data_IF_458438347503
#
_entry.id   IF_458438347503
#
_cell.length_a   1.000
_cell.length_b   1.000
_cell.length_c   1.000
_cell.angle_alpha   90.00
_cell.angle_beta   90.00
_cell.angle_gamma   90.00
#
_symmetry.space_group_name_H-M   'P 1'
#
loop_
_entity.id
_entity.type
_entity.pdbx_description
1 polymer ?
#
# COMPACT_ATOMS: atom_id res chain seq x y z
N UNK A 1 21.87 45.79 -35.41
CA UNK A 1 20.85 44.19 -35.58
C UNK A 1 21.08 42.94 -34.91
N UNK A 2 19.89 43.03 -34.13
CA UNK A 2 19.77 42.02 -32.85
C UNK A 2 19.32 41.13 -33.41
N UNK A 3 20.21 39.92 -33.54
CA UNK A 3 19.78 38.38 -34.24
C UNK A 3 18.70 37.89 -33.14
N UNK A 4 17.54 37.83 -33.72
CA UNK A 4 16.58 37.29 -32.79
C UNK A 4 17.04 35.91 -32.95
N UNK A 5 17.68 35.02 -31.65
CA UNK A 5 17.58 33.68 -31.51
C UNK A 5 16.11 32.92 -31.53
N UNK A 6 15.69 32.44 -32.95
CA UNK A 6 14.08 31.69 -33.07
C UNK A 6 14.73 30.59 -31.61
N UNK A 7 13.59 30.85 -30.81
CA UNK A 7 13.45 29.61 -29.95
C UNK A 7 13.31 28.11 -30.26
N UNK A 8 14.56 27.26 -30.15
CA UNK A 8 14.74 25.47 -31.12
C UNK A 8 13.10 25.02 -30.74
N UNK A 9 12.62 24.98 -31.97
CA UNK A 9 10.99 24.42 -31.79
C UNK A 9 11.02 23.13 -30.74
N UNK A 10 10.26 23.10 -29.82
CA UNK A 10 9.47 22.25 -29.26
C UNK A 10 8.80 21.20 -29.65
N UNK A 11 10.15 20.20 -30.03
CA UNK A 11 9.44 18.94 -31.17
C UNK A 11 8.13 18.14 -29.94
N UNK A 12 6.91 17.97 -29.92
CA UNK A 12 6.39 17.11 -29.60
C UNK A 12 6.51 15.60 -29.61
N UNK A 13 6.42 14.76 -28.70
CA UNK A 13 6.25 13.02 -28.71
C UNK A 13 4.89 12.90 -28.99
N UNK A 14 4.43 12.46 -29.95
CA UNK A 14 3.07 11.91 -29.97
C UNK A 14 3.15 10.10 -29.93
N UNK A 15 2.57 9.36 -29.01
CA UNK A 15 2.40 7.95 -29.38
C UNK A 15 0.52 7.89 -30.24
N UNK A 16 0.58 7.37 -31.72
CA UNK A 16 -0.45 6.90 -32.47
C UNK A 16 -0.86 5.23 -32.54
N UNK A 17 -1.89 5.14 -32.49
CA UNK A 17 -1.74 3.88 -33.00
C UNK A 17 -0.35 2.80 -32.83
N UNK A 18 0.35 3.11 -31.63
CA UNK A 18 1.21 2.14 -30.61
C UNK A 18 2.65 2.73 -31.54
N UNK A 19 2.54 3.53 -32.59
CA UNK A 19 3.70 4.10 -32.89
C UNK A 19 4.14 5.24 -32.78
N UNK A 20 5.53 5.79 -32.61
CA UNK A 20 5.95 7.67 -31.96
C UNK A 20 6.01 8.23 -33.25
N UNK A 21 5.59 9.26 -32.69
CA UNK A 21 5.57 10.53 -34.09
C UNK A 21 6.15 11.70 -33.44
N UNK A 22 7.29 12.46 -33.81
CA UNK A 22 7.53 13.95 -33.49
C UNK A 22 6.67 14.98 -34.44
N UNK A 23 6.19 15.91 -33.42
CA UNK A 23 5.07 17.04 -34.34
C UNK A 23 6.24 18.26 -33.99
N UNK A 24 6.46 18.81 -35.06
CA UNK A 24 7.14 20.08 -35.45
C UNK A 24 6.28 21.30 -34.99
N UNK A 25 7.31 22.65 -35.18
CA UNK A 25 6.51 23.63 -34.44
C UNK A 25 5.38 23.99 -35.84
N UNK A 26 5.13 22.97 -36.82
CA UNK A 26 4.00 23.68 -37.88
C UNK A 26 2.77 22.80 -37.64
N UNK A 27 2.97 21.57 -36.44
CA UNK A 27 1.85 20.93 -36.28
C UNK A 27 2.13 19.27 -36.88
N UNK A 28 3.01 19.51 -38.24
CA UNK A 28 3.43 18.16 -38.98
C UNK A 28 4.09 17.26 -38.15
N UNK A 29 3.33 15.74 -37.93
CA UNK A 29 4.17 14.47 -37.17
C UNK A 29 4.34 13.99 -38.17
N UNK A 30 5.42 13.68 -38.07
CA UNK A 30 6.69 12.57 -38.64
C UNK A 30 6.88 11.14 -37.55
N UNK A 31 6.74 9.97 -38.55
CA UNK A 31 6.98 8.82 -37.63
C UNK A 31 8.25 8.62 -37.57
N UNK A 32 8.80 8.48 -35.83
CA UNK A 32 10.05 8.12 -35.51
C UNK A 32 10.14 6.41 -35.04
N UNK A 33 11.04 6.02 -35.76
CA UNK A 33 11.11 4.30 -34.95
C UNK A 33 12.02 4.55 -33.92
N UNK A 34 11.47 5.03 -32.98
CA UNK A 34 12.41 4.36 -31.52
C UNK A 34 12.22 2.51 -31.13
N UNK A 35 13.33 1.90 -30.78
CA UNK A 35 13.62 1.13 -30.99
C UNK A 35 14.27 0.30 -29.95
N UNK A 36 13.53 -0.74 -29.15
CA UNK A 36 14.13 -1.27 -27.25
C UNK A 36 14.55 -0.13 -26.41
N UNK A 37 13.57 0.57 -26.56
CA UNK A 37 13.56 1.62 -25.63
C UNK A 37 12.60 2.12 -25.01
N UNK A 38 12.33 2.76 -23.69
CA UNK A 38 11.28 3.62 -23.29
C UNK A 38 10.98 5.14 -23.37
N UNK A 39 10.03 5.81 -23.66
CA UNK A 39 9.89 6.93 -23.96
C UNK A 39 8.41 7.28 -23.91
N UNK A 40 8.64 8.61 -22.98
CA UNK A 40 6.99 9.56 -22.55
C UNK A 40 6.65 10.21 -23.81
N UNK A 41 4.97 10.20 -23.60
CA UNK A 41 4.31 11.29 -24.12
C UNK A 41 4.49 12.58 -23.59
N UNK A 42 4.09 13.64 -24.18
CA UNK A 42 3.90 15.13 -23.33
C UNK A 42 3.20 15.19 -21.93
N UNK A 43 1.84 14.24 -22.45
CA UNK A 43 1.32 13.73 -20.81
C UNK A 43 1.48 12.73 -19.99
N UNK A 44 3.14 12.48 -19.75
CA UNK A 44 3.78 11.84 -19.21
C UNK A 44 3.11 9.86 -19.11
N UNK A 45 2.64 9.48 -20.03
CA UNK A 45 2.61 8.06 -20.16
C UNK A 45 3.89 7.41 -20.86
N UNK A 46 3.93 6.73 -20.42
CA UNK A 46 5.21 5.57 -20.45
C UNK A 46 5.07 4.54 -21.71
N UNK A 47 6.04 4.48 -22.11
CA UNK A 47 5.76 3.26 -23.46
C UNK A 47 7.27 2.22 -23.37
N UNK A 48 7.17 1.06 -23.78
CA UNK A 48 8.50 0.63 -24.52
C UNK A 48 8.09 0.11 -25.77
N UNK A 49 8.78 0.42 -26.85
CA UNK A 49 9.27 0.33 -28.08
C UNK A 49 10.10 -0.95 -28.61
N UNK A 50 9.60 -2.00 -28.92
CA UNK A 50 10.20 -3.38 -29.46
C UNK A 50 10.91 -2.69 -30.43
N UNK A 51 11.91 -3.94 -31.33
CA UNK A 51 12.56 -4.23 -32.02
C UNK A 51 12.00 -3.77 -33.56
N UNK A 52 10.97 -3.56 -33.56
CA UNK A 52 10.21 -3.03 -35.00
C UNK A 52 9.51 -1.53 -34.46
N UNK A 53 9.98 -0.86 -33.42
CA UNK A 53 9.40 0.62 -33.23
C UNK A 53 8.09 0.57 -33.22
N UNK A 54 7.13 -0.38 -32.74
CA UNK A 54 5.75 -0.91 -32.13
C UNK A 54 5.92 -0.77 -30.74
N UNK A 55 5.16 0.42 -29.51
CA UNK A 55 4.89 0.21 -28.28
C UNK A 55 4.21 -1.12 -28.25
N UNK A 56 4.90 -1.93 -27.20
CA UNK A 56 4.16 -3.46 -26.35
C UNK A 56 3.21 -2.80 -25.75
N UNK A 57 2.95 -4.13 -25.29
CA UNK A 57 1.43 -4.14 -24.97
C UNK A 57 0.78 -5.58 -23.84
N UNK A 58 0.16 -5.68 -22.85
CA UNK A 58 -0.09 -6.79 -21.59
C UNK A 58 1.27 -6.62 -20.80
N UNK A 59 2.42 -7.55 -20.45
CA UNK A 59 2.57 -8.43 -19.36
C UNK A 59 4.49 -8.52 -20.18
N UNK A 60 4.96 -7.69 -20.14
CA UNK A 60 6.66 -7.75 -20.67
C UNK A 60 7.56 -8.06 -19.09
N UNK A 61 8.32 -8.60 -19.50
CA UNK A 61 9.72 -8.90 -18.55
C UNK A 61 11.03 -7.80 -19.49
N UNK A 62 11.16 -7.11 -18.90
CA UNK A 62 12.43 -6.06 -19.22
C UNK A 62 13.50 -5.98 -18.23
N UNK A 63 14.73 -5.93 -18.42
CA UNK A 63 15.53 -6.38 -18.07
C UNK A 63 15.55 -6.91 -16.38
N UNK A 64 14.90 -8.36 -16.65
CA UNK A 64 14.24 -8.92 -15.77
C UNK A 64 13.22 -8.14 -14.52
N UNK A 65 12.55 -7.59 -14.54
CA UNK A 65 11.65 -6.50 -14.33
C UNK A 65 10.52 -7.11 -14.51
N UNK A 66 8.89 -7.52 -14.23
CA UNK A 66 7.69 -7.03 -15.08
C UNK A 66 7.15 -6.16 -15.26
N UNK A 67 6.47 -5.77 -15.95
CA UNK A 67 6.01 -4.33 -16.33
C UNK A 67 4.59 -4.70 -16.60
N UNK A 68 3.56 -3.85 -16.85
CA UNK A 68 2.08 -3.72 -17.70
C UNK A 68 1.76 -2.72 -18.46
N UNK A 69 1.63 -3.32 -19.74
CA UNK A 69 1.37 -2.14 -20.70
C UNK A 69 -0.29 -2.45 -21.14
N UNK A 70 -1.57 -1.07 -20.99
CA UNK A 70 -2.73 -0.90 -21.28
C UNK A 70 -2.78 -1.81 -22.88
N UNK A 71 -3.99 -2.05 -23.88
CA UNK A 71 -4.34 -2.08 -25.03
C UNK A 71 -3.38 -0.69 -26.09
N UNK A 72 -3.23 0.09 -25.15
CA UNK A 72 -2.50 1.47 -25.95
C UNK A 72 -1.39 1.86 -26.30
N UNK A 73 -0.45 1.21 -25.06
CA UNK A 73 0.71 0.50 -24.77
C UNK A 73 1.35 1.09 -23.76
N UNK A 74 0.32 2.05 -22.96
CA UNK A 74 0.20 3.01 -21.70
C UNK A 74 0.77 2.26 -20.56
N UNK A 75 2.13 2.45 -19.85
CA UNK A 75 2.44 1.97 -18.90
C UNK A 75 1.80 1.97 -17.49
N UNK A 76 1.43 0.61 -17.18
CA UNK A 76 0.77 1.04 -15.67
C UNK A 76 1.66 1.47 -14.20
N UNK A 77 1.75 2.84 -13.60
CA UNK A 77 2.29 2.88 -12.63
C UNK A 77 1.18 3.35 -11.33
N UNK A 78 1.42 2.48 -10.50
CA UNK A 78 0.75 3.60 -8.96
C UNK A 78 -0.83 2.38 -9.08
N UNK A 79 -0.80 1.60 -9.66
CA UNK A 79 -2.53 1.04 -10.04
C UNK A 79 -2.72 -0.18 -9.68
N UNK A 80 -3.79 -0.75 -9.53
CA UNK A 80 -4.27 -2.33 -9.80
C UNK A 80 -4.93 -2.11 -10.86
N UNK A 81 -4.15 -3.68 -11.29
CA UNK A 81 -4.75 -3.71 -12.96
C UNK A 81 -5.12 -5.38 -13.07
N UNK A 82 -6.47 -5.78 -13.71
CA UNK A 82 -6.87 -7.41 -13.41
C UNK A 82 -6.52 -7.51 -14.55
N UNK A 83 -5.79 -8.49 -14.82
CA UNK A 83 -4.82 -9.36 -16.11
C UNK A 83 -5.47 -10.77 -15.64
N UNK A 84 -6.09 -11.60 -16.59
CA UNK A 84 -6.64 -12.56 -16.75
C UNK A 84 -6.72 -13.33 -15.42
N UNK A 85 -8.25 -12.41 -14.99
CA UNK A 85 -9.16 -12.25 -13.83
C UNK A 85 -8.20 -12.65 -12.20
N UNK A 86 -6.98 -12.50 -12.53
CA UNK A 86 -6.18 -11.90 -11.58
C UNK A 86 -6.02 -10.39 -11.16
N UNK A 87 -5.57 -9.77 -10.18
CA UNK A 87 -5.50 -8.22 -9.94
C UNK A 87 -3.82 -8.66 -9.22
N UNK A 88 -3.52 -7.09 -9.97
CA UNK A 88 -1.90 -7.66 -9.69
C UNK A 88 -1.58 -5.43 -9.04
N UNK A 89 -0.69 -5.37 -8.61
CA UNK A 89 -0.16 -4.42 -8.58
C UNK A 89 1.06 -3.52 -8.73
N UNK A 90 1.21 -2.15 -9.46
CA UNK A 90 2.30 -2.06 -10.40
C UNK A 90 2.80 -0.54 -9.64
N UNK A 91 4.51 -0.79 -9.09
CA UNK A 91 5.06 0.25 -8.57
C UNK A 91 4.37 1.59 -9.33
N UNK A 92 4.15 2.54 -8.29
CA UNK A 92 3.82 3.99 -9.00
C UNK A 92 5.67 4.73 -9.52
N UNK A 93 6.61 4.46 -9.15
CA UNK A 93 7.81 5.30 -9.73
C UNK A 93 7.97 4.40 -11.16
N UNK A 94 8.53 3.31 -11.06
CA UNK A 94 8.90 2.07 -11.93
C UNK A 94 8.22 1.33 -12.52
N UNK A 95 7.18 1.37 -12.10
CA UNK A 95 5.93 0.34 -12.67
C UNK A 95 6.18 -1.14 -12.47
N UNK A 96 7.29 -1.68 -11.72
CA UNK A 96 7.42 -3.27 -11.72
C UNK A 96 6.23 -3.90 -10.67
N UNK A 97 6.01 -4.76 -11.29
CA UNK A 97 4.77 -5.90 -10.50
C UNK A 97 5.48 -5.83 -8.79
N UNK A 98 4.51 -5.98 -7.97
CA UNK A 98 5.12 -5.94 -6.84
C UNK A 98 4.51 -7.81 -6.26
N UNK A 99 5.51 -8.17 -5.75
CA UNK A 99 5.68 -9.38 -5.27
C UNK A 99 5.93 -9.51 -3.76
N UNK A 100 5.05 -10.72 -2.58
CA UNK A 100 5.59 -10.84 -1.62
C UNK A 100 5.45 -9.62 -0.31
N UNK A 101 4.88 -8.48 -0.83
CA UNK A 101 4.70 -7.58 0.31
C UNK A 101 2.58 -7.34 0.65
N UNK A 102 2.78 -6.25 1.21
CA UNK A 102 1.33 -5.92 1.35
C UNK A 102 1.77 -4.02 0.58
N UNK A 103 0.48 -4.14 0.09
CA UNK A 103 0.18 -2.38 0.07
C UNK A 103 -1.10 -1.95 0.62
N UNK A 104 -1.32 -0.67 0.70
CA UNK A 104 -2.26 -0.05 1.55
C UNK A 104 -1.93 0.75 0.20
N UNK A 105 -4.12 1.32 0.19
CA UNK A 105 -4.60 2.08 -1.06
C UNK A 105 -5.67 2.65 -0.48
N UNK A 106 -5.94 4.07 -0.44
CA UNK A 106 -7.01 3.99 -0.07
C UNK A 106 -7.48 4.12 1.37
N UNK A 107 -7.03 3.81 2.36
CA UNK A 107 -6.68 3.36 3.46
C UNK A 107 -7.53 1.54 3.87
N UNK A 108 -6.90 1.11 2.42
CA UNK A 108 -7.68 -0.50 2.46
C UNK A 108 -6.03 -1.20 2.71
N UNK A 109 -5.70 -2.09 3.55
CA UNK A 109 -4.90 -3.00 3.05
C UNK A 109 -4.88 -4.15 2.52
N UNK A 110 -4.41 -4.42 1.26
CA UNK A 110 -4.24 -5.58 0.31
C UNK A 110 -2.68 -6.54 0.69
N UNK A 111 -2.69 -7.92 0.39
CA UNK A 111 -1.91 -9.10 0.65
C UNK A 111 -1.27 -9.29 -1.04
N UNK A 112 -0.27 -9.22 -1.35
CA UNK A 112 0.27 -9.36 -2.96
C UNK A 112 1.36 -10.50 -2.22
N UNK A 113 0.94 -11.68 -3.09
CA UNK A 113 1.80 -13.02 -2.76
C UNK A 113 2.84 -12.98 -3.48
N UNK A 114 3.34 -14.21 -3.30
CA UNK A 114 4.40 -14.61 -4.70
C UNK A 114 4.94 -14.55 -5.90
N UNK A 115 3.36 -14.33 -6.48
CA UNK A 115 3.10 -14.54 -7.97
C UNK A 115 2.69 -12.82 -8.21
N UNK A 116 2.40 -12.21 -7.27
CA UNK A 116 2.28 -10.56 -7.92
C UNK A 116 0.60 -10.57 -7.82
N UNK A 117 0.06 -11.77 -6.99
CA UNK A 117 -1.91 -11.56 -6.88
C UNK A 117 -1.81 -10.70 -5.74
N UNK A 118 -3.33 -9.74 -6.17
CA UNK A 118 -3.83 -8.50 -4.51
C UNK A 118 -4.80 -9.71 -4.41
N UNK A 119 -4.73 -10.06 -3.00
CA UNK A 119 -5.93 -9.88 -2.16
C UNK A 119 -5.88 -9.18 -1.75
N UNK A 120 -7.61 -8.60 -2.13
CA UNK A 120 -8.22 -8.14 -0.97
C UNK A 120 -8.57 -8.66 0.27
N UNK A 121 -7.85 -8.44 2.11
CA UNK A 121 -8.45 -8.70 2.95
C UNK A 121 -9.72 -8.65 3.41
N UNK A 122 -10.28 -9.91 3.66
CA UNK A 122 -11.94 -10.32 3.97
C UNK A 122 -11.77 -9.18 4.65
N UNK A 123 -13.66 -8.56 4.94
CA UNK A 123 -13.72 -7.71 6.17
C UNK A 123 -13.93 -8.52 7.17
N UNK A 124 -14.11 -7.48 8.48
CA UNK A 124 -14.22 -8.52 9.67
C UNK A 124 -13.07 -9.60 10.03
N UNK A 125 -11.97 -9.10 9.33
CA UNK A 125 -11.10 -10.21 10.16
C UNK A 125 -9.11 -9.63 10.58
N UNK A 126 -9.03 -10.28 11.56
CA UNK A 126 -7.16 -9.49 12.26
C UNK A 126 -6.48 -10.02 10.70
N UNK A 127 -5.56 -9.44 10.46
CA UNK A 127 -4.47 -10.02 9.17
C UNK A 127 -3.17 -9.08 10.26
N UNK A 128 -1.96 -9.82 9.62
CA UNK A 128 -0.38 -9.61 10.15
C UNK A 128 0.23 -8.91 8.81
N UNK A 129 1.12 -8.03 9.09
CA UNK A 129 2.01 -8.08 8.19
C UNK A 129 2.78 -8.42 8.38
N UNK A 130 3.78 -7.96 7.26
CA UNK A 130 5.23 -8.67 6.77
C UNK A 130 6.48 -8.75 7.83
N UNK A 131 6.15 -7.94 8.97
CA UNK A 131 6.96 -7.34 10.02
C UNK A 131 6.67 -8.05 11.05
N UNK A 132 5.21 -8.83 11.08
CA UNK A 132 4.25 -9.54 12.87
C UNK A 132 3.77 -8.95 13.02
N UNK A 133 3.00 -7.31 12.34
CA UNK A 133 2.60 -6.65 13.26
C UNK A 133 1.06 -6.36 12.46
N UNK A 134 -0.15 -6.48 13.90
CA UNK A 134 -1.28 -6.88 13.62
C UNK A 134 -2.48 -5.76 13.34
N UNK A 135 -3.52 -5.92 12.65
CA UNK A 135 -4.36 -5.23 12.30
C UNK A 135 -5.48 -5.52 12.20
N UNK A 136 -6.57 -4.96 12.15
CA UNK A 136 -8.24 -5.85 11.55
C UNK A 136 -8.66 -4.99 10.97
N UNK A 137 -9.11 -5.56 9.56
CA UNK A 137 -9.81 -5.12 8.92
C UNK A 137 -11.26 -5.21 9.24
N UNK A 138 -12.16 -3.96 9.33
CA UNK A 138 -13.42 -3.99 9.86
C UNK A 138 -14.64 -4.41 8.24
N UNK A 139 -15.61 -4.36 8.99
CA UNK A 139 -16.71 -4.59 8.00
C UNK A 139 -16.95 -3.90 6.70
N UNK A 140 -16.46 -2.56 6.97
CA UNK A 140 -16.60 -1.32 5.89
C UNK A 140 -15.61 -1.69 4.85
N UNK A 141 -14.38 -2.85 5.12
CA UNK A 141 -12.95 -2.91 4.32
C UNK A 141 -11.87 -2.21 4.73
N UNK A 142 -12.02 -0.63 5.91
CA UNK A 142 -11.72 0.22 6.42
C UNK A 142 -10.30 -0.65 7.58
N UNK A 143 -9.36 0.07 7.33
CA UNK A 143 -8.37 -0.27 8.63
C UNK A 143 -9.19 -0.06 10.38
N UNK A 144 -9.15 -1.04 10.91
CA UNK A 144 -9.34 -0.20 12.31
C UNK A 144 -8.41 0.60 13.18
N UNK A 145 -9.04 1.62 14.13
CA UNK A 145 -7.97 2.37 14.47
C UNK A 145 -8.71 2.98 15.87
N UNK A 146 -7.84 3.41 16.78
CA UNK A 146 -8.48 3.79 18.13
C UNK A 146 -9.30 2.32 19.13
N UNK A 147 -9.68 2.65 19.67
CA UNK A 147 -10.87 1.64 20.55
C UNK A 147 -11.44 0.89 19.88
N UNK A 148 -11.37 -0.61 20.01
CA UNK A 148 -12.98 -1.32 18.88
C UNK A 148 -13.11 -2.30 19.81
N UNK A 149 -14.30 -2.62 19.86
CA UNK A 149 -15.09 -3.74 20.11
C UNK A 149 -15.20 -4.61 19.36
N UNK A 150 -14.67 -5.78 19.26
CA UNK A 150 -14.55 -7.13 18.03
C UNK A 150 -14.67 -8.35 18.75
N UNK A 151 -16.08 -9.22 18.60
CA UNK A 151 -16.44 -10.31 19.08
C UNK A 151 -17.14 -10.19 20.90
N UNK A 152 -16.76 -8.85 21.50
CA UNK A 152 -17.53 -9.08 22.78
C UNK A 152 -16.09 -8.29 23.81
N UNK A 153 -14.72 -8.79 23.15
CA UNK A 153 -13.45 -7.85 23.57
C UNK A 153 -13.15 -6.25 23.15
N UNK A 154 -12.77 -5.91 23.60
CA UNK A 154 -12.33 -4.39 23.65
C UNK A 154 -10.78 -4.32 22.90
N UNK A 155 -10.25 -3.62 21.87
CA UNK A 155 -8.97 -3.85 21.12
C UNK A 155 -8.45 -2.23 20.93
N UNK A 156 -7.10 -2.14 20.99
CA UNK A 156 -6.32 -0.89 20.22
C UNK A 156 -5.67 -1.31 19.10
N UNK A 157 -6.16 -0.17 18.21
CA UNK A 157 -5.44 0.19 17.06
C UNK A 157 -4.65 1.64 17.05
N UNK A 158 -3.73 1.55 16.94
CA UNK A 158 -3.30 2.83 16.91
C UNK A 158 -3.54 3.77 15.82
N UNK A 159 -3.28 4.96 15.15
CA UNK A 159 -3.71 6.02 13.96
C UNK A 159 -3.21 5.35 12.86
N UNK A 160 -2.46 4.26 12.54
CA UNK A 160 -1.62 3.58 11.50
C UNK A 160 -2.55 2.06 11.29
N UNK A 161 -3.52 1.55 12.28
CA UNK A 161 -3.96 0.17 12.05
C UNK A 161 -2.84 -0.66 12.96
N UNK A 162 -1.96 -0.52 13.46
CA UNK A 162 -1.20 -1.13 14.16
C UNK A 162 -1.81 -1.66 15.92
N UNK A 163 -2.22 -3.29 15.60
CA UNK A 163 -2.74 -3.81 17.31
C UNK A 163 -1.65 -3.41 17.92
N UNK A 164 -2.50 -2.77 19.13
CA UNK A 164 -1.83 -2.80 20.76
C UNK A 164 -1.74 -4.02 20.97
N UNK A 165 -0.48 -4.75 21.50
CA UNK A 165 -0.17 -6.14 22.42
C UNK A 165 0.89 -5.84 23.51
N UNK A 166 0.71 -6.37 24.45
CA UNK A 166 1.77 -6.74 25.54
C UNK A 166 2.00 -4.98 26.05
N UNK A 167 1.03 -4.05 25.60
CA UNK A 167 1.21 -2.85 26.21
C UNK A 167 0.38 -1.69 27.04
N UNK A 168 0.84 -1.38 27.84
CA UNK A 168 0.13 -0.60 28.84
C UNK A 168 -0.28 0.69 28.07
N UNK A 169 -1.31 1.56 27.69
CA UNK A 169 -1.69 2.97 27.06
C UNK A 169 -2.44 3.59 28.55
N UNK A 170 -1.96 4.91 27.88
CA UNK A 170 -3.01 6.00 28.10
C UNK A 170 -3.68 6.56 27.29
N UNK A 171 -5.04 6.05 27.93
CA UNK A 171 -6.36 6.49 27.02
C UNK A 171 -7.14 7.60 27.84
N UNK A 172 -7.31 8.97 27.20
CA UNK A 172 -8.38 9.49 27.98
C UNK A 172 -8.25 9.84 29.53
N UNK A 173 -6.95 10.12 30.08
CA UNK A 173 -6.59 9.84 31.43
C UNK A 173 -6.63 8.67 31.75
N UNK A 174 -7.10 7.52 31.68
CA UNK A 174 -6.78 6.04 32.04
C UNK A 174 -6.24 5.12 31.32
N UNK A 175 -4.83 4.56 32.42
CA UNK A 175 -4.30 3.22 31.79
C UNK A 175 -5.33 2.56 31.70
N UNK A 176 -5.17 1.37 30.12
CA UNK A 176 -5.56 0.22 30.20
C UNK A 176 -4.26 -0.93 29.75
N UNK A 177 -4.32 -2.04 30.20
CA UNK A 177 -3.56 -3.28 29.56
C UNK A 177 -4.29 -4.27 28.42
N UNK A 178 -3.04 -4.35 27.46
CA UNK A 178 -3.85 -5.19 25.99
C UNK A 178 -2.74 -6.28 26.26
N UNK A 179 -3.86 -7.11 26.20
CA UNK A 179 -2.79 -8.88 26.01
C UNK A 179 -1.69 -9.38 25.06
N UNK A 180 -0.63 -9.78 25.79
CA UNK A 180 0.66 -9.89 25.16
C UNK A 180 0.68 -10.86 23.64
N UNK A 181 -0.44 -11.93 23.63
CA UNK A 181 -0.66 -12.92 22.57
C UNK A 181 -1.98 -12.23 22.10
N UNK A 182 -3.39 -12.06 22.93
CA UNK A 182 -4.47 -11.54 21.77
C UNK A 182 -4.46 -10.42 21.42
N UNK A 183 -4.06 -9.50 22.23
CA UNK A 183 -4.38 -8.07 22.31
C UNK A 183 -5.71 -7.47 23.38
N UNK A 184 -6.35 -8.36 23.77
CA UNK A 184 -7.54 -8.15 24.37
C UNK A 184 -7.47 -7.11 25.49
N UNK A 185 -8.06 -6.24 25.73
CA UNK A 185 -7.80 -5.06 26.86
C UNK A 185 -8.68 -6.42 28.23
N UNK A 186 -7.45 -6.08 29.07
CA UNK A 186 -7.61 -6.94 30.74
C UNK A 186 -8.60 -5.95 31.37
N UNK A 187 -9.83 -7.02 31.74
CA UNK A 187 -11.19 -6.19 32.66
C UNK A 187 -11.04 -7.23 33.65
N UNK A 188 -11.27 -7.32 34.49
CA UNK A 188 -11.03 -7.80 35.76
C UNK A 188 -10.06 -8.72 35.96
N UNK A 189 -9.02 -8.10 35.94
CA UNK A 189 -7.65 -9.13 35.52
C UNK A 189 -6.60 -8.21 35.75
N UNK A 190 -5.89 -9.00 36.71
CA UNK A 190 -4.31 -9.07 37.47
C UNK A 190 -3.52 -8.85 35.90
N UNK A 191 -2.39 -8.11 36.38
CA UNK A 191 -1.11 -8.23 35.21
C UNK A 191 -0.16 -8.47 35.99
N UNK A 192 0.49 -9.05 36.14
CA UNK A 192 1.55 -9.74 36.95
C UNK A 192 2.77 -9.15 36.44
N UNK A 193 3.85 -8.33 36.62
CA UNK A 193 5.35 -7.71 36.07
C UNK A 193 6.12 -8.23 37.28
N UNK A 194 7.22 -7.91 37.00
CA UNK A 194 8.96 -8.32 37.80
C UNK A 194 9.34 -9.84 37.82
N UNK A 195 10.23 -10.01 38.06
CA UNK A 195 10.92 -11.46 38.39
C UNK A 195 10.84 -12.27 39.58
N UNK A 196 11.16 -13.51 39.44
CA UNK A 196 10.76 -14.47 40.38
C UNK A 196 10.77 -14.37 42.20
N UNK A 197 11.40 -13.29 41.92
CA UNK A 197 11.74 -13.17 43.41
C UNK A 197 11.07 -11.70 44.14
N UNK A 198 10.52 -10.86 42.87
CA UNK A 198 10.08 -9.24 43.14
C UNK A 198 8.76 -9.07 42.39
N UNK A 199 7.71 -10.32 42.18
CA UNK A 199 6.31 -10.15 41.52
C UNK A 199 5.60 -8.48 41.89
N UNK A 200 5.12 -8.27 41.14
CA UNK A 200 4.49 -6.92 40.90
C UNK A 200 3.11 -7.04 40.36
N UNK A 201 2.18 -6.81 40.72
CA UNK A 201 0.48 -6.68 40.49
C UNK A 201 -0.06 -5.63 40.53
N UNK A 202 -0.61 -5.01 38.68
CA UNK A 202 -1.59 -4.06 38.52
C UNK A 202 -3.23 -4.48 38.16
N UNK A 203 -3.96 -4.46 38.94
CA UNK A 203 -5.28 -4.63 38.62
C UNK A 203 -6.07 -3.89 37.44
N UNK A 204 -6.60 -4.02 36.46
CA UNK A 204 -7.42 -3.48 35.42
C UNK A 204 -9.00 -3.76 36.30
N UNK A 205 -9.91 -3.00 36.20
CA UNK A 205 -11.52 -2.72 36.70
C UNK A 205 -12.40 -3.29 35.53
N UNK A 206 -13.47 -3.25 35.77
CA UNK A 206 -14.58 -3.72 34.90
C UNK A 206 -14.55 -2.81 33.47
N UNK A 207 -14.34 -1.37 33.99
CA UNK A 207 -14.22 -0.95 32.47
C UNK A 207 -12.87 -1.13 31.66
N UNK A 208 -12.05 -1.60 32.44
CA UNK A 208 -10.70 -2.14 32.19
C UNK A 208 -10.03 -1.12 32.13
N UNK A 209 -10.07 0.12 32.98
CA UNK A 209 -9.16 1.08 33.40
C UNK A 209 -8.42 0.39 34.68
N UNK A 210 -6.92 0.39 34.85
CA UNK A 210 -6.10 0.41 36.21
C UNK A 210 -6.65 1.02 37.17
N UNK A 211 -6.62 0.17 38.62
CA UNK A 211 -7.32 0.75 39.72
C UNK A 211 -6.05 1.32 40.49
N UNK A 212 -6.09 2.57 41.23
CA UNK A 212 -5.25 2.48 41.93
C UNK A 212 -5.49 3.06 43.60
N UNK A 213 -4.95 2.85 44.46
CA UNK A 213 -5.43 2.73 46.02
C UNK A 213 -6.20 1.26 46.07
N UNK A 214 -7.04 1.51 46.81
CA UNK A 214 -7.85 0.65 47.94
C UNK A 214 -9.16 0.27 47.38
N UNK A 215 -8.95 -0.94 46.60
CA UNK A 215 -10.58 -1.18 45.69
C UNK A 215 -11.12 -2.68 46.30
N UNK A 216 -12.08 -2.92 46.81
CA UNK A 216 -12.81 -3.97 47.11
C UNK A 216 -12.82 -4.68 45.70
N UNK A 217 -12.35 -6.27 45.64
CA UNK A 217 -13.04 -6.90 44.48
C UNK A 217 -13.87 -7.88 44.49
#
# INVERSE_FOLDING_TARGET
SLSETSPLPVSKTLVYNKKAYLIDDKGVATETKLTNRFEHDDAWNWYYFDNEGKAVTGLHSIDNVTLYFDKEGKQAKGRLVEIDGQTHYFDRDSGAMWTNRTLELNGIRYVIDQNGYVTMNKPGQFIQDKDGDWAYIKKNGQLATGLQIINHQKYYFDPTGKQAKGKRLLLDGKYYFFDNDTGAMFVNKFHETGDYFSKKYTYFGEDGSQIFGWATI
#
